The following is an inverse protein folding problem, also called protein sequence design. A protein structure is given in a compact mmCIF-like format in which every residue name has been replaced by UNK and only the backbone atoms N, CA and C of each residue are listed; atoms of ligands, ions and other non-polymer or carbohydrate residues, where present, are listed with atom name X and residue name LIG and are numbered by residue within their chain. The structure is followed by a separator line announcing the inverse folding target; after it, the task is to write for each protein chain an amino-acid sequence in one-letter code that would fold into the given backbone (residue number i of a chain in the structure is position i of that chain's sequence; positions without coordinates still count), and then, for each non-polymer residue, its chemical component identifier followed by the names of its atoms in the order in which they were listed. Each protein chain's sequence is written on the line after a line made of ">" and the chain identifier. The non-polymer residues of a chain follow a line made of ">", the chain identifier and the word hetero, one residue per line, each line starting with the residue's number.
data_IF_580704898634
#
_entry.id   IF_580704898634
#
_cell.length_a   1.000
_cell.length_b   1.000
_cell.length_c   1.000
_cell.angle_alpha   90.00
_cell.angle_beta   90.00
_cell.angle_gamma   90.00
#
_symmetry.space_group_name_H-M   'P 1'
#
loop_
_entity.id
_entity.type
_entity.pdbx_description
1 polymer ?
#
# COMPACT_ATOMS: atom_id res chain seq x y z
N UNK A 1 -12.16 27.43 4.08
CA UNK A 1 -10.89 27.28 4.59
C UNK A 1 -11.27 26.16 5.29
N UNK A 2 -10.54 25.06 5.05
CA UNK A 2 -10.83 23.59 5.78
C UNK A 2 -9.75 24.01 7.02
N UNK A 3 -9.97 23.68 8.51
CA UNK A 3 -8.89 23.52 9.65
C UNK A 3 -7.43 23.02 8.77
N UNK A 4 -6.87 23.35 9.76
CA UNK A 4 -5.37 23.17 10.11
C UNK A 4 -5.09 21.67 10.94
N UNK A 5 -4.52 21.06 10.04
CA UNK A 5 -3.83 19.26 11.13
C UNK A 5 -2.69 20.06 11.71
N UNK A 6 -2.34 20.10 13.24
CA UNK A 6 -0.73 20.16 13.95
C UNK A 6 -0.43 18.95 14.83
N UNK A 7 0.52 18.32 14.39
CA UNK A 7 1.04 17.24 15.29
C UNK A 7 2.50 17.85 15.89
N UNK A 8 2.39 17.31 17.13
CA UNK A 8 3.28 17.80 18.10
C UNK A 8 4.40 16.47 17.99
N UNK A 9 5.84 16.59 17.80
CA UNK A 9 6.92 15.53 17.50
C UNK A 9 7.75 15.86 18.79
N UNK A 10 8.36 15.29 19.15
CA UNK A 10 9.86 15.56 20.29
C UNK A 10 10.74 16.48 19.56
N UNK A 11 10.69 16.91 18.29
CA UNK A 11 12.08 17.36 17.68
C UNK A 11 10.96 19.39 17.65
N UNK A 12 9.40 19.12 17.89
CA UNK A 12 8.74 20.10 17.65
C UNK A 12 7.41 20.13 17.19
N UNK A 13 7.10 21.04 16.40
CA UNK A 13 5.26 21.27 15.84
C UNK A 13 5.10 21.29 14.13
N UNK A 14 4.53 20.27 13.27
CA UNK A 14 3.93 20.55 12.10
C UNK A 14 2.98 20.81 12.00
N UNK A 15 2.71 21.77 11.31
CA UNK A 15 1.14 22.22 11.07
C UNK A 15 0.93 22.00 9.32
N UNK A 16 0.06 20.80 8.56
CA UNK A 16 -0.90 20.77 7.61
C UNK A 16 -1.82 22.06 7.45
N UNK A 17 -1.69 22.64 6.49
CA UNK A 17 -2.94 23.69 5.98
C UNK A 17 -3.59 22.38 5.09
N UNK A 18 -5.16 22.08 5.30
CA UNK A 18 -5.91 21.48 4.50
C UNK A 18 -6.11 21.90 3.21
N UNK A 19 -6.08 21.30 1.79
CA UNK A 19 -6.33 21.71 0.32
C UNK A 19 -8.06 21.89 0.85
N UNK A 20 -8.74 22.81 0.63
CA UNK A 20 -9.94 23.09 0.49
C UNK A 20 -11.16 22.67 -0.91
N UNK A 21 -11.19 21.05 -0.82
CA UNK A 21 -11.81 20.99 -1.93
C UNK A 21 -13.17 19.96 -1.32
N UNK A 22 -13.91 19.67 -2.62
CA UNK A 22 -15.04 18.64 -2.48
C UNK A 22 -14.88 17.46 -1.58
N UNK A 23 -13.43 17.07 -2.16
CA UNK A 23 -13.39 15.35 -1.22
C UNK A 23 -12.72 15.51 0.15
N UNK A 24 -11.92 16.99 0.44
CA UNK A 24 -11.25 16.98 1.44
C UNK A 24 -12.50 17.23 2.34
N UNK A 25 -13.77 17.91 2.29
CA UNK A 25 -14.67 18.43 3.28
C UNK A 25 -15.47 16.89 3.55
N UNK A 26 -15.29 16.13 2.59
CA UNK A 26 -15.81 14.99 3.38
C UNK A 26 -15.07 14.00 3.90
N UNK A 27 -13.97 14.03 3.53
CA UNK A 27 -13.06 13.44 4.12
C UNK A 27 -12.72 13.62 5.93
N UNK A 28 -12.57 15.43 5.87
CA UNK A 28 -12.41 15.73 6.55
C UNK A 28 -13.13 15.41 8.64
N UNK A 29 -14.62 14.96 8.26
CA UNK A 29 -14.57 14.35 9.27
C UNK A 29 -14.41 12.81 9.87
N UNK A 30 -14.08 12.28 8.77
CA UNK A 30 -13.35 10.95 9.02
C UNK A 30 -11.95 10.86 9.53
N UNK A 31 -11.44 11.84 9.24
CA UNK A 31 -9.83 12.04 9.87
C UNK A 31 -9.58 12.60 11.31
N UNK A 32 -11.00 13.62 11.73
CA UNK A 32 -11.02 13.77 12.56
C UNK A 32 -11.65 13.02 13.85
N UNK A 33 -12.71 11.53 13.35
CA UNK A 33 -12.73 10.49 14.20
C UNK A 33 -11.25 9.45 14.66
N UNK A 34 -10.48 9.43 13.41
CA UNK A 34 -9.00 8.50 13.63
C UNK A 34 -8.08 9.35 14.40
N UNK A 35 -8.44 10.78 14.11
CA UNK A 35 -6.91 11.58 15.29
C UNK A 35 -6.51 11.58 16.23
N UNK A 36 -7.41 10.82 17.49
CA UNK A 36 -7.21 10.49 18.97
C UNK A 36 -6.30 9.27 18.49
N UNK A 37 -6.27 7.91 17.75
CA UNK A 37 -5.69 7.49 18.30
C UNK A 37 -4.46 7.28 17.11
N UNK A 38 -4.04 8.37 16.50
CA UNK A 38 -3.53 8.70 15.55
C UNK A 38 -1.84 9.69 16.41
N UNK A 39 -2.42 9.94 16.94
CA UNK A 39 -1.73 10.91 18.23
C UNK A 39 0.21 10.34 18.57
N UNK A 40 0.34 9.57 18.60
CA UNK A 40 1.36 8.97 18.67
C UNK A 40 2.12 7.89 17.68
N UNK A 41 0.89 7.78 16.75
CA UNK A 41 1.85 6.72 15.24
C UNK A 41 2.29 7.17 14.01
N UNK A 42 3.30 8.37 14.18
CA UNK A 42 4.09 8.37 13.13
C UNK A 42 4.59 7.47 12.96
N UNK A 43 4.73 6.90 11.71
CA UNK A 43 5.93 5.84 11.58
C UNK A 43 6.99 6.42 10.47
N UNK A 44 8.17 6.31 10.16
CA UNK A 44 8.71 6.47 9.58
C UNK A 44 9.07 5.41 8.72
N UNK A 45 8.48 5.47 7.34
CA UNK A 45 9.07 4.51 6.27
C UNK A 45 9.95 5.10 5.48
N UNK A 46 10.95 5.06 5.26
CA UNK A 46 12.51 5.69 4.54
C UNK A 46 11.81 5.04 2.94
N UNK A 47 11.66 3.26 3.07
CA UNK A 47 11.79 2.75 1.41
C UNK A 47 10.45 1.96 1.50
N UNK A 48 10.12 1.98 0.35
CA UNK A 48 8.86 1.17 -0.03
C UNK A 48 9.52 -0.57 -0.05
N UNK A 49 10.78 -0.58 0.35
CA UNK A 49 11.62 -1.95 0.85
C UNK A 49 12.88 -1.85 1.55
N UNK A 50 12.49 -3.56 1.99
CA UNK A 50 13.79 -3.68 2.98
C UNK A 50 15.41 -2.60 2.28
N UNK A 51 15.75 -2.19 3.77
CA UNK A 51 17.32 -1.80 3.38
C UNK A 51 18.12 -2.77 2.94
N UNK A 52 18.85 -2.20 1.77
CA UNK A 52 20.03 -3.28 0.85
C UNK A 52 20.79 -3.91 1.91
N UNK A 53 21.31 -3.49 3.20
CA UNK A 53 22.33 -3.76 4.24
C UNK A 53 21.52 -4.65 5.30
N UNK A 54 20.15 -4.51 5.29
CA UNK A 54 19.47 -5.59 6.58
C UNK A 54 19.36 -6.88 5.73
N UNK A 55 19.03 -6.64 4.18
CA UNK A 55 18.97 -7.28 3.16
C UNK A 55 20.23 -8.66 3.22
N UNK A 56 21.18 -8.21 2.83
CA UNK A 56 22.63 -9.26 2.91
C UNK A 56 22.95 -9.36 4.36
N UNK A 57 22.38 -8.71 5.42
CA UNK A 57 22.69 -9.14 6.86
C UNK A 57 22.04 -10.63 6.57
N UNK A 58 20.74 -10.23 6.48
CA UNK A 58 19.52 -12.01 6.77
C UNK A 58 20.40 -12.88 5.79
N UNK A 59 21.24 -12.64 4.99
CA UNK A 59 21.61 -13.95 3.90
C UNK A 59 23.07 -14.28 4.42
N UNK A 60 23.75 -13.47 5.39
CA UNK A 60 24.83 -13.80 5.80
C UNK A 60 24.42 -14.27 7.51
N UNK A 61 22.87 -14.29 7.83
CA UNK A 61 22.74 -14.94 9.07
C UNK A 61 22.36 -14.54 10.30
N UNK A 62 22.40 -13.13 9.73
CA UNK A 62 22.80 -11.71 11.05
C UNK A 62 21.48 -11.30 11.62
N UNK A 63 20.24 -11.34 10.98
CA UNK A 63 18.86 -11.01 11.33
C UNK A 63 18.05 -12.18 10.90
N UNK A 64 18.17 -13.10 12.19
CA UNK A 64 17.20 -14.69 12.29
C UNK A 64 16.29 -14.66 12.19
N UNK A 65 15.32 -13.54 13.16
CA UNK A 65 14.25 -13.18 13.28
C UNK A 65 13.47 -12.60 11.82
N UNK A 66 13.92 -11.69 11.50
CA UNK A 66 13.02 -11.10 10.25
C UNK A 66 12.71 -12.18 8.73
N UNK A 67 14.26 -12.78 8.93
CA UNK A 67 14.24 -13.68 8.40
C UNK A 67 13.18 -15.21 8.97
N UNK A 68 12.90 -15.64 9.84
CA UNK A 68 11.81 -16.36 10.32
C UNK A 68 10.28 -15.75 9.96
N UNK A 69 10.13 -14.77 10.23
CA UNK A 69 8.82 -13.41 10.07
C UNK A 69 8.55 -14.10 8.41
N UNK A 70 9.70 -13.63 7.58
CA UNK A 70 9.65 -14.17 6.01
C UNK A 70 9.07 -15.73 5.95
N UNK A 71 9.68 -16.45 6.69
CA UNK A 71 9.45 -17.90 6.52
C UNK A 71 7.93 -18.27 6.49
N UNK A 72 7.68 -17.41 7.64
CA UNK A 72 6.16 -17.66 8.16
C UNK A 72 5.25 -17.13 7.35
N UNK A 73 5.47 -15.94 6.99
CA UNK A 73 4.57 -15.78 5.88
C UNK A 73 4.35 -16.41 4.64
N UNK A 74 5.33 -16.56 4.28
CA UNK A 74 5.92 -17.72 3.18
C UNK A 74 4.98 -18.92 3.39
N UNK A 75 4.93 -19.91 4.43
CA UNK A 75 3.98 -20.87 4.77
C UNK A 75 2.55 -20.50 5.26
N UNK A 76 2.44 -19.27 6.06
CA UNK A 76 0.90 -18.90 6.06
C UNK A 76 -0.09 -18.54 4.93
N UNK A 77 0.83 -17.91 3.56
CA UNK A 77 0.26 -18.09 2.18
C UNK A 77 0.39 -19.31 1.75
N UNK A 78 0.82 -20.41 1.74
CA UNK A 78 1.00 -21.46 1.15
C UNK A 78 -1.05 -22.48 1.96
N UNK A 79 -1.10 -21.93 3.18
CA UNK A 79 -1.72 -22.76 4.32
C UNK A 79 -3.10 -21.97 3.63
N UNK A 80 -2.40 -20.19 3.24
CA UNK A 80 -4.31 -20.28 3.13
C UNK A 80 -4.70 -20.49 1.62
N UNK A 81 -3.69 -20.60 0.95
CA UNK A 81 -4.22 -21.49 -0.85
C UNK A 81 -4.62 -22.83 -0.18
N UNK A 82 -3.53 -23.51 0.30
CA UNK A 82 -4.08 -24.89 0.48
C UNK A 82 -5.67 -24.88 1.10
N UNK A 83 -5.96 -24.22 2.34
CA UNK A 83 -7.32 -24.18 2.77
C UNK A 83 -8.20 -23.75 1.81
N UNK A 84 -8.42 -22.63 1.26
CA UNK A 84 -8.89 -22.31 -0.07
C UNK A 84 -9.14 -23.56 -1.07
N UNK A 85 -8.35 -24.38 -1.17
CA UNK A 85 -8.58 -25.48 -2.13
C UNK A 85 -9.46 -26.91 -1.72
N UNK A 86 -8.95 -26.73 -0.52
CA UNK A 86 -10.08 -27.85 0.37
C UNK A 86 -11.28 -27.51 0.75
N UNK A 87 -11.32 -26.51 0.31
CA UNK A 87 -12.81 -25.75 0.40
C UNK A 87 -13.65 -25.30 -0.75
N UNK A 88 -12.64 -26.00 -1.67
CA UNK A 88 -13.39 -26.10 -3.13
C UNK A 88 -13.30 -25.06 -3.82
N UNK A 89 -12.56 -23.74 -3.68
CA UNK A 89 -12.50 -22.12 -4.25
C UNK A 89 -11.32 -22.68 -5.89
N UNK A 90 -10.71 -23.54 -5.57
CA UNK A 90 -9.97 -23.77 -7.00
C UNK A 90 -8.55 -22.70 -6.85
N UNK A 91 -7.91 -22.07 -6.28
CA UNK A 91 -6.99 -21.25 -6.79
C UNK A 91 -6.27 -21.75 -7.49
N UNK A 92 -5.97 -20.70 -8.35
CA UNK A 92 -5.63 -21.30 -9.75
C UNK A 92 -3.89 -21.36 -9.84
N UNK A 93 -3.06 -20.73 -8.44
CA UNK A 93 -1.61 -20.56 -8.93
C UNK A 93 -1.70 -21.20 -7.61
N UNK A 94 -0.33 -21.86 -7.81
CA UNK A 94 0.72 -22.72 -7.41
C UNK A 94 1.69 -21.67 -6.30
N UNK A 95 1.62 -21.79 -5.29
CA UNK A 95 2.65 -21.02 -4.08
C UNK A 95 4.19 -21.58 -4.24
N UNK A 96 5.14 -21.07 -5.09
CA UNK A 96 5.95 -21.66 -5.57
C UNK A 96 7.44 -20.97 -4.70
N UNK A 97 7.48 -20.31 -3.86
CA UNK A 97 8.33 -19.63 -3.13
C UNK A 97 8.53 -20.12 -2.27
N UNK A 98 10.42 -19.73 -1.71
CA UNK A 98 10.95 -19.83 -0.97
C UNK A 98 11.69 -18.76 -0.97
N UNK A 99 12.48 -19.13 0.45
CA UNK A 99 13.59 -17.87 1.09
C UNK A 99 14.85 -18.00 0.06
N UNK A 100 14.74 -18.61 -0.61
CA UNK A 100 16.01 -18.74 -1.23
C UNK A 100 15.96 -18.03 -2.70
N UNK A 101 14.43 -18.10 -2.94
CA UNK A 101 14.35 -17.53 -4.72
C UNK A 101 14.17 -16.12 -3.98
N UNK A 102 13.85 -15.17 -3.09
CA UNK A 102 13.64 -13.92 -2.92
C UNK A 102 14.78 -13.56 -2.76
N UNK A 103 16.18 -14.28 -1.83
CA UNK A 103 17.58 -13.79 -2.38
C UNK A 103 17.93 -14.24 -3.68
N UNK A 104 17.38 -14.22 -4.74
CA UNK A 104 17.85 -15.54 -6.13
C UNK A 104 17.31 -14.33 -7.39
N UNK A 105 16.16 -14.32 -7.06
CA UNK A 105 15.10 -14.13 -8.17
C UNK A 105 13.97 -13.25 -8.34
N UNK A 106 14.71 -11.93 -7.81
CA UNK A 106 13.49 -10.68 -7.38
C UNK A 106 12.85 -10.44 -8.54
N UNK A 107 13.01 -10.06 -9.88
CA UNK A 107 12.15 -10.21 -10.71
C UNK A 107 11.22 -10.92 -11.39
N UNK A 108 11.39 -12.48 -11.29
CA UNK A 108 10.61 -13.34 -11.51
C UNK A 108 9.83 -13.73 -10.48
N UNK A 109 10.08 -13.46 -8.79
CA UNK A 109 9.39 -13.19 -7.69
C UNK A 109 8.35 -12.41 -7.43
N UNK A 110 8.60 -11.45 -7.97
CA UNK A 110 7.67 -10.49 -7.90
C UNK A 110 6.80 -10.03 -8.72
N UNK A 111 6.52 -10.46 -9.80
CA UNK A 111 5.82 -10.80 -11.29
C UNK A 111 4.72 -12.22 -10.81
N UNK A 112 5.37 -13.35 -9.79
CA UNK A 112 4.23 -14.58 -9.33
C UNK A 112 3.56 -13.53 -8.02
N UNK A 113 4.35 -12.86 -7.40
CA UNK A 113 3.54 -11.87 -6.41
C UNK A 113 2.00 -11.28 -7.00
N UNK A 114 2.36 -10.30 -7.87
CA UNK A 114 1.65 -9.69 -8.71
C UNK A 114 0.63 -10.52 -8.99
N UNK A 115 0.55 -11.59 -9.57
CA UNK A 115 -0.32 -12.76 -10.26
C UNK A 115 -0.98 -13.33 -9.32
N UNK A 116 -0.57 -13.92 -7.76
CA UNK A 116 -1.27 -13.74 -6.58
C UNK A 116 -1.98 -12.61 -6.23
N UNK A 117 -1.48 -11.78 -6.07
CA UNK A 117 -2.36 -10.36 -5.55
C UNK A 117 -3.77 -9.89 -6.69
N UNK A 118 -3.66 -10.48 -7.84
CA UNK A 118 -4.32 -10.21 -8.98
C UNK A 118 -5.68 -10.99 -8.85
N UNK A 119 -5.54 -12.22 -8.70
CA UNK A 119 -6.19 -13.46 -8.09
C UNK A 119 -6.84 -12.93 -7.05
N UNK A 120 -6.67 -12.55 -5.95
CA UNK A 120 -7.26 -12.21 -5.00
C UNK A 120 -8.57 -10.91 -4.71
N UNK A 121 -7.68 -10.32 -5.20
CA UNK A 121 -8.36 -8.76 -5.61
C UNK A 121 -9.47 -9.27 -6.18
N UNK A 122 -9.18 -9.80 -7.39
CA UNK A 122 -10.25 -10.43 -8.51
C UNK A 122 -11.46 -11.06 -7.76
N UNK A 123 -11.47 -12.25 -7.40
CA UNK A 123 -12.13 -12.92 -6.07
C UNK A 123 -12.82 -12.01 -5.16
N UNK A 124 -12.05 -10.86 -4.61
CA UNK A 124 -12.73 -9.88 -3.42
C UNK A 124 -13.61 -9.24 -4.34
N UNK A 125 -13.51 -8.94 -5.29
CA UNK A 125 -14.21 -8.05 -6.45
C UNK A 125 -15.61 -8.74 -7.25
N UNK A 126 -15.46 -9.88 -7.71
CA UNK A 126 -15.91 -10.91 -8.63
C UNK A 126 -17.00 -11.73 -7.73
N UNK A 127 -16.53 -12.02 -6.48
CA UNK A 127 -16.95 -13.32 -5.24
C UNK A 127 -17.17 -14.38 -6.17
N UNK A 128 -17.20 -14.67 -7.00
CA UNK A 128 -17.23 -16.06 -8.53
C UNK A 128 -15.84 -16.55 -8.97
N UNK A 129 -14.82 -15.78 -9.14
CA UNK A 129 -14.03 -16.01 -10.41
C UNK A 129 -12.47 -15.48 -9.22
N UNK A 130 -11.20 -15.95 -10.05
CA UNK A 130 -9.97 -15.90 -9.93
C UNK A 130 -9.48 -14.90 -10.57
N UNK A 131 -9.82 -14.42 -12.07
CA UNK A 131 -9.68 -13.98 -13.52
C UNK A 131 -11.08 -13.09 -13.91
N UNK A 132 -10.51 -11.53 -14.24
CA UNK A 132 -11.33 -10.88 -14.37
C UNK A 132 -12.34 -11.01 -15.63
N UNK A 133 -11.82 -11.98 -16.18
CA UNK A 133 -12.42 -12.25 -18.29
C UNK A 133 -12.49 -13.97 -17.59
N UNK A 134 -13.69 -14.39 -17.43
CA UNK A 134 -13.65 -16.09 -17.69
C UNK A 134 -14.65 -16.74 -17.13
N UNK A 135 -14.75 -18.00 -17.21
CA UNK A 135 -16.17 -18.09 -16.19
C UNK A 135 -15.83 -18.81 -15.38
N UNK A 136 -17.16 -18.21 -14.35
CA UNK A 136 -17.25 -18.53 -13.07
C UNK A 136 -16.94 -19.65 -12.49
N UNK A 137 -15.84 -20.28 -11.33
CA UNK A 137 -15.14 -21.17 -11.12
C UNK A 137 -15.41 -21.52 -9.68
N UNK A 138 -16.19 -20.73 -8.97
CA UNK A 138 -16.78 -20.93 -7.91
C UNK A 138 -18.06 -19.79 -7.37
N UNK A 139 -18.78 -20.37 -6.29
CA UNK A 139 -19.63 -19.48 -6.05
C UNK A 139 -19.42 -19.13 -4.40
N UNK A 140 -19.14 -18.33 -3.88
CA UNK A 140 -19.41 -17.72 -2.40
C UNK A 140 -20.80 -18.45 -1.80
N UNK A 141 -20.70 -19.74 -0.82
CA UNK A 141 -21.88 -19.69 -0.30
C UNK A 141 -22.57 -18.96 0.60
N UNK A 142 -24.06 -18.61 0.30
CA UNK A 142 -25.39 -17.76 1.10
C UNK A 142 -24.83 -18.24 2.84
N UNK A 143 -24.35 -18.70 2.97
CA UNK A 143 -23.67 -19.30 4.59
C UNK A 143 -23.00 -18.16 5.23
N UNK A 144 -23.23 -17.71 5.42
CA UNK A 144 -22.64 -15.88 6.55
C UNK A 144 -21.24 -16.54 6.96
N UNK A 145 -21.18 -17.55 7.81
CA UNK A 145 -19.92 -17.69 8.26
C UNK A 145 -19.00 -18.63 7.43
N UNK A 146 -19.47 -19.25 6.11
CA UNK A 146 -18.36 -19.34 5.19
C UNK A 146 -18.20 -18.48 4.03
N UNK A 147 -19.18 -17.29 3.87
CA UNK A 147 -18.12 -15.98 3.62
C UNK A 147 -17.62 -15.09 4.19
N UNK A 148 -17.85 -14.74 5.48
CA UNK A 148 -16.31 -14.62 6.38
C UNK A 148 -15.08 -15.65 5.79
N UNK A 149 -15.41 -16.71 6.63
CA UNK A 149 -14.17 -17.20 6.71
C UNK A 149 -13.56 -17.27 4.91
N UNK A 150 -14.26 -17.01 3.96
CA UNK A 150 -13.35 -16.89 2.72
C UNK A 150 -12.97 -15.38 2.76
N UNK A 151 -13.26 -14.09 3.23
CA UNK A 151 -12.91 -13.23 3.13
C UNK A 151 -11.79 -12.65 4.52
N UNK A 152 -11.58 -13.54 5.06
CA UNK A 152 -10.65 -13.53 5.86
C UNK A 152 -9.34 -14.25 5.44
N UNK A 153 -9.60 -14.98 4.76
CA UNK A 153 -8.32 -16.17 4.25
C UNK A 153 -8.00 -14.94 3.28
N UNK A 154 -8.62 -14.39 2.19
CA UNK A 154 -8.15 -13.00 1.41
C UNK A 154 -7.68 -12.23 1.41
N UNK A 155 -8.02 -12.16 3.47
CA UNK A 155 -7.51 -10.81 3.37
C UNK A 155 -6.26 -11.08 4.18
N UNK A 156 -5.96 -12.43 4.55
CA UNK A 156 -4.44 -12.88 5.27
C UNK A 156 -3.46 -13.43 4.13
N UNK A 157 -3.86 -13.49 2.87
CA UNK A 157 -3.87 -13.86 1.57
C UNK A 157 -3.01 -12.54 0.96
N UNK A 158 -3.54 -10.90 1.16
CA UNK A 158 -3.22 -10.03 1.12
C UNK A 158 -1.86 -9.46 1.89
N UNK A 159 -1.69 -9.87 3.53
CA UNK A 159 -0.83 -9.31 4.54
C UNK A 159 0.34 -10.03 3.65
N UNK A 160 0.03 -11.47 3.62
CA UNK A 160 1.34 -12.50 3.28
C UNK A 160 2.63 -11.76 1.90
N UNK A 161 1.33 -11.25 1.28
CA UNK A 161 1.80 -11.13 -0.36
C UNK A 161 2.87 -9.97 -0.16
N UNK A 162 1.76 -8.85 0.60
CA UNK A 162 2.62 -7.20 1.24
C UNK A 162 3.78 -7.84 1.79
N UNK A 163 3.90 -8.64 2.63
CA UNK A 163 4.77 -8.67 4.06
C UNK A 163 6.24 -8.87 2.85
N UNK A 164 5.73 -10.52 1.57
CA UNK A 164 6.88 -11.32 1.14
C UNK A 164 7.35 -9.96 -0.05
N UNK A 165 6.88 -9.45 -0.36
CA UNK A 165 6.90 -8.07 -1.88
C UNK A 165 7.50 -7.22 -0.79
N UNK A 166 7.96 -6.13 -0.20
CA UNK A 166 8.75 -6.16 0.59
C UNK A 166 9.86 -6.17 0.69
N UNK A 167 10.32 -7.39 0.88
CA UNK A 167 11.70 -7.97 0.64
C UNK A 167 12.46 -8.21 -0.54
N UNK A 168 11.40 -8.24 -1.77
CA UNK A 168 11.94 -8.11 -2.88
C UNK A 168 12.35 -6.73 -3.43
N UNK A 169 13.27 -6.52 -3.66
CA UNK A 169 14.11 -5.42 -4.42
C UNK A 169 14.10 -5.34 -5.77
N UNK A 170 13.09 -5.18 -6.79
CA UNK A 170 13.18 -5.08 -8.00
C UNK A 170 14.32 -4.00 -8.36
N UNK A 171 14.59 -3.72 -9.86
CA UNK A 171 15.07 -2.84 -9.85
C UNK A 171 15.00 -0.94 -10.14
N UNK A 172 13.16 -1.03 -10.34
CA UNK A 172 12.81 0.33 -9.79
C UNK A 172 12.89 0.45 -8.42
N UNK A 173 12.24 -0.71 -7.73
CA UNK A 173 12.72 -0.54 -6.13
C UNK A 173 14.13 0.29 -5.73
N UNK A 174 15.02 -0.28 -6.33
CA UNK A 174 16.53 0.02 -6.19
C UNK A 174 16.93 1.55 -6.49
N UNK A 175 16.33 1.97 -7.58
CA UNK A 175 16.24 3.70 -8.36
C UNK A 175 15.29 3.91 -7.76
N UNK A 176 14.18 3.91 -7.44
CA UNK A 176 12.96 4.80 -7.27
C UNK A 176 12.71 4.65 -6.13
N UNK A 177 12.53 3.24 -4.77
CA UNK A 177 11.91 2.81 -3.63
C UNK A 177 12.73 3.58 -2.39
N UNK A 178 13.97 4.07 -2.83
CA UNK A 178 14.73 5.16 -1.35
C UNK A 178 13.30 6.26 -1.60
N UNK A 179 12.63 6.69 -1.98
CA UNK A 179 10.91 7.69 -2.29
C UNK A 179 10.04 7.09 -1.31
N UNK A 180 10.19 7.86 -0.22
CA UNK A 180 8.92 8.25 0.59
C UNK A 180 9.13 8.48 1.87
N UNK A 181 9.10 9.25 2.57
CA UNK A 181 7.77 10.07 3.31
C UNK A 181 7.04 9.14 4.48
N UNK A 182 6.55 9.98 5.66
CA UNK A 182 6.38 9.32 6.87
C UNK A 182 4.79 8.73 6.55
N UNK A 183 4.58 7.79 6.67
CA UNK A 183 2.91 7.52 6.95
C UNK A 183 2.45 7.36 8.03
N UNK A 184 1.49 7.96 8.38
CA UNK A 184 0.87 7.76 9.29
C UNK A 184 0.25 6.15 9.13
N UNK A 185 0.71 5.30 9.54
CA UNK A 185 0.06 4.09 9.68
C UNK A 185 -0.93 3.78 10.93
N UNK A 186 -1.88 3.17 10.88
CA UNK A 186 -2.79 3.01 12.50
C UNK A 186 -2.92 1.27 11.99
N UNK A 187 -2.33 0.37 12.55
CA UNK A 187 -2.33 -1.19 12.92
C UNK A 187 -4.20 -1.03 12.96
N UNK A 188 -5.09 -1.56 11.77
CA UNK A 188 -5.82 -1.92 12.35
C UNK A 188 -6.64 -2.65 13.48
N UNK A 189 -6.08 -3.85 14.07
CA UNK A 189 -5.80 -4.28 15.19
C UNK A 189 -5.70 -3.32 16.63
N UNK A 190 -4.99 -1.89 16.33
CA UNK A 190 -5.61 -1.40 17.55
C UNK A 190 -6.58 -0.85 17.82
N UNK A 191 -7.75 -0.85 17.32
CA UNK A 191 -9.03 -0.60 17.23
C UNK A 191 -9.75 -0.58 18.19
N UNK A 192 -11.26 -0.55 18.55
CA UNK A 192 -12.25 -1.25 19.08
C UNK A 192 -12.82 -1.81 17.62
N UNK A 193 -13.04 -3.00 17.61
CA UNK A 193 -14.07 -3.82 16.60
C UNK A 193 -15.13 -3.39 15.99
N UNK A 194 -15.13 -2.55 16.81
CA UNK A 194 -17.11 -1.89 16.24
C UNK A 194 -16.75 -0.55 15.47
N UNK A 195 -15.63 -0.12 14.57
CA UNK A 195 -15.08 0.68 13.82
C UNK A 195 -15.16 0.79 12.84
N UNK A 196 -15.50 -0.67 11.99
CA UNK A 196 -15.15 -0.57 10.46
C UNK A 196 -15.98 -0.13 9.67
N UNK A 197 -17.58 0.58 9.86
CA UNK A 197 -18.10 1.14 8.70
C UNK A 197 -17.65 2.52 8.64
N UNK A 198 -18.16 2.93 9.64
CA UNK A 198 -17.53 4.72 9.45
C UNK A 198 -16.02 5.00 8.83
N UNK A 199 -15.07 4.45 9.00
CA UNK A 199 -13.89 4.72 8.52
C UNK A 199 -13.64 4.88 6.57
N UNK A 200 -14.40 4.18 6.40
CA UNK A 200 -14.26 4.54 4.84
C UNK A 200 -14.99 5.66 4.13
N UNK A 201 -14.52 5.67 3.46
CA UNK A 201 -15.06 6.90 1.99
C UNK A 201 -14.76 6.10 0.82
N UNK A 202 -15.81 6.16 0.10
CA UNK A 202 -15.89 6.13 -1.28
C UNK A 202 -15.75 6.98 -1.99
N UNK A 203 -14.36 7.27 -3.17
CA UNK A 203 -14.62 8.04 -4.33
C UNK A 203 -15.44 7.87 -5.48
N UNK A 204 -15.66 9.08 -5.94
CA UNK A 204 -16.53 8.99 -6.66
C UNK A 204 -15.67 9.90 -7.98
N UNK A 205 -15.96 9.43 -9.11
CA UNK A 205 -15.54 9.88 -10.10
C UNK A 205 -14.90 11.78 -10.64
N UNK A 206 -15.70 12.42 -9.93
CA UNK A 206 -15.17 13.60 -9.60
C UNK A 206 -13.77 13.79 -8.73
N UNK A 207 -13.97 13.17 -7.60
CA UNK A 207 -12.20 13.18 -6.81
C UNK A 207 -11.37 12.38 -7.86
N UNK A 208 -11.36 11.62 -8.81
CA UNK A 208 -10.59 11.04 -9.12
C UNK A 208 -9.66 12.53 -10.05
N UNK A 209 -10.17 13.12 -10.69
CA UNK A 209 -9.85 14.57 -11.24
C UNK A 209 -9.08 15.18 -10.55
N UNK A 210 -9.26 15.02 -9.25
CA UNK A 210 -8.60 15.83 -8.17
C UNK A 210 -6.74 15.13 -7.83
N UNK A 211 -6.88 13.97 -8.41
CA UNK A 211 -5.09 13.30 -8.25
C UNK A 211 -4.44 14.06 -9.09
N UNK A 212 -3.07 14.03 -8.36
CA UNK A 212 -2.10 15.32 -8.87
C UNK A 212 -0.98 13.88 -9.12
N UNK A 213 0.35 14.71 -10.07
CA UNK A 213 1.48 14.22 -10.55
C UNK A 213 2.24 15.51 -9.76
N UNK A 214 1.95 16.72 -9.33
CA UNK A 214 2.78 17.76 -8.64
C UNK A 214 2.67 17.83 -7.68
N UNK A 215 3.55 18.67 -6.91
CA UNK A 215 4.47 18.26 -5.59
C UNK A 215 3.36 19.24 -4.46
N UNK A 216 3.16 17.82 -3.69
CA UNK A 216 1.99 18.45 -2.48
C UNK A 216 2.93 17.63 -1.09
N UNK A 217 2.71 18.10 -0.27
CA UNK A 217 3.45 17.85 0.87
C UNK A 217 2.47 16.46 1.81
N UNK A 218 1.38 16.76 1.71
CA UNK A 218 0.59 15.40 2.62
C UNK A 218 -0.42 15.12 1.24
N UNK A 219 -0.49 13.97 1.58
CA UNK A 219 -1.30 13.27 0.41
C UNK A 219 -2.12 11.85 0.81
N UNK A 220 -3.41 11.19 0.47
CA UNK A 220 -3.96 10.39 0.87
C UNK A 220 -3.42 9.00 1.29
N UNK A 221 -3.64 8.21 2.52
CA UNK A 221 -2.68 7.16 2.23
C UNK A 221 -2.89 5.96 1.21
N UNK A 222 -2.35 4.89 0.59
CA UNK A 222 -2.21 4.19 -0.40
C UNK A 222 -3.33 2.77 -0.20
N UNK A 223 -4.36 2.62 0.91
CA UNK A 223 -5.04 1.84 1.58
C UNK A 223 -5.66 1.20 0.77
N UNK A 224 -5.65 0.69 -0.18
CA UNK A 224 -6.61 0.29 -1.54
C UNK A 224 -6.38 -1.32 -0.97
N UNK A 225 -7.57 -2.34 -2.05
CA UNK A 225 -7.63 -3.08 -2.46
C UNK A 225 -6.89 -3.42 -3.88
N UNK A 226 -5.87 -3.76 -4.05
CA UNK A 226 -5.15 -3.41 -5.53
C UNK A 226 -3.95 -2.77 -4.96
N UNK A 227 -2.94 -2.17 -6.22
CA UNK A 227 -1.80 -1.36 -6.05
C UNK A 227 -2.30 -0.03 -6.52
N UNK A 228 -1.42 0.62 -6.29
CA UNK A 228 -1.55 2.67 -6.97
C UNK A 228 -0.68 2.45 -7.72
N UNK A 229 -0.55 3.17 -8.86
CA UNK A 229 0.12 3.18 -10.09
C UNK A 229 1.66 2.84 -9.77
N UNK A 230 1.80 3.85 -8.47
CA UNK A 230 3.21 4.37 -8.16
C UNK A 230 4.08 2.56 -7.66
N UNK A 231 3.17 1.76 -6.96
CA UNK A 231 3.45 0.34 -6.00
C UNK A 231 3.85 0.08 -7.27
N UNK A 232 2.56 -0.24 -8.47
CA UNK A 232 2.62 -1.04 -9.26
C UNK A 232 4.05 -0.90 -10.67
N UNK A 233 4.31 0.35 -10.20
CA UNK A 233 5.39 0.79 -10.98
C UNK A 233 6.82 0.11 -10.46
N UNK A 234 6.67 0.43 -9.35
CA UNK A 234 7.99 -0.12 -8.56
C UNK A 234 8.09 -1.48 -8.53
N UNK A 235 7.11 -2.31 -8.29
CA UNK A 235 6.98 -3.42 -8.27
C UNK A 235 7.11 -4.30 -9.73
N UNK A 236 7.67 -3.38 -10.90
CA UNK A 236 7.60 -3.77 -12.46
C UNK A 236 6.11 -4.59 -13.11
N UNK A 237 5.30 -4.38 -12.59
CA UNK A 237 3.91 -4.62 -12.94
C UNK A 237 2.84 -4.10 -13.90
N UNK A 238 2.15 -4.67 -14.48
CA UNK A 238 1.57 -4.04 -15.89
C UNK A 238 0.41 -3.02 -15.85
N UNK A 239 0.61 -1.69 -15.54
CA UNK A 239 -0.37 -0.29 -15.33
C UNK A 239 -2.10 -0.71 -15.87
N UNK A 240 -2.13 -1.34 -17.06
CA UNK A 240 -3.68 -2.15 -17.62
C UNK A 240 -4.54 -3.04 -16.49
N UNK A 241 -3.43 -3.19 -15.51
CA UNK A 241 -3.96 -4.96 -15.08
C UNK A 241 -5.07 -4.43 -14.04
N UNK A 242 -6.50 -5.03 -13.80
CA UNK A 242 -7.75 -4.45 -13.57
C UNK A 242 -7.53 -4.42 -12.25
N UNK A 243 -6.56 -4.73 -11.22
CA UNK A 243 -6.27 -4.67 -9.74
C UNK A 243 -5.35 -3.69 -9.43
N UNK A 244 -5.21 -2.51 -10.90
CA UNK A 244 -4.02 -1.35 -10.41
C UNK A 244 -5.25 -0.47 -10.72
N UNK A 245 -5.12 0.58 -9.94
CA UNK A 245 -6.34 1.48 -10.13
C UNK A 245 -5.80 2.43 -8.98
N UNK A 246 -6.31 3.83 -9.11
CA UNK A 246 -6.30 5.14 -7.91
C UNK A 246 -7.08 4.58 -7.12
N UNK A 247 -7.06 5.48 -5.51
CA UNK A 247 -7.48 4.71 -4.49
C UNK A 247 -9.66 4.68 -4.82
N UNK A 248 -10.14 3.90 -4.64
CA UNK A 248 -11.41 3.72 -4.93
C UNK A 248 -11.99 3.77 -3.37
N UNK A 249 -11.54 3.72 -2.87
CA UNK A 249 -12.04 3.99 -0.81
C UNK A 249 -10.84 4.31 -0.10
N UNK A 250 -10.95 5.45 0.91
CA UNK A 250 -9.86 5.80 1.49
C UNK A 250 -10.40 6.21 2.96
N UNK A 251 -9.60 5.52 4.04
CA UNK A 251 -9.73 5.98 5.17
C UNK A 251 -9.45 7.60 5.58
N UNK A 252 -9.34 7.86 7.16
CA UNK A 252 -8.57 9.21 7.14
C UNK A 252 -7.48 9.62 7.37
N UNK A 253 -6.33 8.51 6.83
CA UNK A 253 -5.18 8.43 7.06
C UNK A 253 -4.37 9.27 5.85
N UNK A 254 -3.35 9.70 6.02
CA UNK A 254 -2.47 10.36 5.43
C UNK A 254 -1.03 9.91 5.18
N UNK A 255 -0.74 10.38 4.13
CA UNK A 255 1.29 10.33 4.10
C UNK A 255 1.58 11.57 4.05
N UNK A 256 2.74 12.11 4.71
CA UNK A 256 3.27 13.21 5.01
C UNK A 256 5.04 13.38 3.75
N UNK A 257 5.09 14.10 3.13
CA UNK A 257 6.32 13.61 2.03
C UNK A 257 7.69 14.83 3.20
N UNK A 258 8.40 13.80 3.16
CA UNK A 258 9.94 14.71 3.48
C UNK A 258 10.80 15.48 2.72
N UNK A 259 10.16 14.87 1.54
CA UNK A 259 11.35 15.52 0.31
C UNK A 259 10.46 15.74 -0.92
N UNK A 260 10.79 16.06 -2.35
CA UNK A 260 10.60 15.82 -3.60
C UNK A 260 10.31 14.54 -4.36
N UNK A 261 10.77 13.30 -3.31
CA UNK A 261 11.22 12.05 -4.31
C UNK A 261 9.98 11.66 -4.73
N UNK A 262 8.77 11.94 -4.05
CA UNK A 262 8.07 10.86 -5.11
C UNK A 262 7.58 11.93 -6.32
N UNK A 263 7.25 13.18 -6.28
CA UNK A 263 6.88 14.58 -7.36
C UNK A 263 8.20 14.14 -8.42
N UNK A 264 9.28 13.70 -8.30
CA UNK A 264 10.54 13.57 -9.06
C UNK A 264 10.43 12.21 -9.66
N UNK A 265 9.84 11.33 -9.16
CA UNK A 265 9.37 10.42 -9.74
C UNK A 265 8.50 10.32 -10.61
N UNK A 266 7.55 10.66 -10.29
CA UNK A 266 6.03 11.08 -11.58
C UNK A 266 6.61 12.42 -12.93
N UNK A 267 7.87 12.82 -12.69
CA UNK A 267 8.83 13.73 -13.43
C UNK A 267 9.81 12.66 -14.31
N UNK A 268 10.08 11.37 -13.63
CA UNK A 268 11.07 11.00 -14.48
C UNK A 268 10.59 10.38 -15.31
N UNK A 269 11.53 10.23 -16.84
CA UNK A 269 11.07 9.52 -17.72
C UNK A 269 10.52 8.43 -17.83
N UNK A 270 11.69 7.70 -17.15
CA UNK A 270 10.70 5.95 -16.79
C UNK A 270 9.87 5.50 -16.45
N UNK A 271 9.04 6.87 -15.49
CA UNK A 271 7.38 6.70 -15.21
C UNK A 271 6.51 6.96 -16.03
N UNK A 272 6.84 7.92 -16.98
CA UNK A 272 6.24 8.60 -18.27
C UNK A 272 6.20 7.18 -19.42
N UNK A 273 7.65 6.56 -19.53
CA UNK A 273 7.82 5.33 -20.37
C UNK A 273 7.37 4.19 -20.28
N UNK A 274 7.03 3.95 -18.92
CA UNK A 274 5.85 2.72 -18.19
C UNK A 274 4.57 2.75 -18.98
N UNK A 275 4.01 4.15 -18.81
CA UNK A 275 2.88 3.67 -19.41
C UNK A 275 3.01 3.99 -20.87
N UNK A 276 3.55 4.29 -21.21
CA UNK A 276 4.12 4.43 -23.34
C UNK A 276 4.16 3.13 -23.71
N UNK A 277 5.08 2.35 -23.40
CA UNK A 277 5.07 0.72 -23.18
C UNK A 277 3.89 0.13 -23.08
N UNK A 278 3.12 0.34 -22.24
CA UNK A 278 1.77 -0.36 -22.13
C UNK A 278 0.30 0.50 -22.70
N UNK A 279 0.78 1.40 -24.08
CA UNK A 279 -0.02 1.82 -24.34
C UNK A 279 -0.99 2.61 -23.76
N UNK A 280 -0.77 3.23 -22.78
CA UNK A 280 -1.45 3.86 -21.77
C UNK A 280 -0.99 5.73 -21.78
N UNK A 281 -2.13 6.72 -21.87
CA UNK A 281 -1.07 7.98 -21.22
C UNK A 281 -0.98 8.49 -20.02
N UNK A 282 0.08 8.61 -19.65
CA UNK A 282 -0.05 9.59 -17.75
C UNK A 282 -0.76 10.37 -18.18
N UNK A 283 -1.69 10.26 -17.15
CA UNK A 283 -2.61 11.61 -16.63
C UNK A 283 -2.64 11.67 -15.05
N UNK A 284 -3.59 12.92 -14.58
CA UNK A 284 -3.47 13.05 -12.95
C UNK A 284 -3.85 12.05 -12.12
N UNK A 285 -5.19 11.18 -12.95
CA UNK A 285 -5.57 10.23 -12.10
C UNK A 285 -4.67 8.81 -11.60
N UNK A 286 -3.56 9.21 -12.43
CA UNK A 286 -2.34 8.29 -11.77
C UNK A 286 -1.51 8.63 -10.74
N UNK A 287 -1.34 9.76 -10.35
CA UNK A 287 -1.06 10.13 -9.01
C UNK A 287 -1.20 9.86 -8.03
N UNK A 288 -1.48 10.95 -7.17
CA UNK A 288 -1.78 10.25 -5.39
C UNK A 288 -3.41 11.84 -4.96
N UNK A 289 -3.89 11.53 -4.06
CA UNK A 289 -4.65 12.52 -3.70
C UNK A 289 -4.39 13.24 -2.82
N UNK A 290 -4.66 14.67 -3.73
CA UNK A 290 -3.86 16.04 -2.67
C UNK A 290 -4.66 16.11 -1.00
N UNK A 291 -3.65 15.91 0.09
CA UNK A 291 -4.71 16.38 1.95
C UNK A 291 -4.14 17.70 1.76
N UNK A 292 -3.14 17.92 1.52
CA UNK A 292 -2.94 19.59 2.41
C UNK A 292 -0.94 19.90 2.38
N UNK A 293 -0.77 20.98 2.69
CA UNK A 293 0.58 20.96 2.43
C UNK A 293 1.44 21.78 3.90
N UNK A 294 2.85 21.63 4.21
CA UNK A 294 2.63 21.70 5.15
C UNK A 294 3.31 22.79 5.07
N UNK A 295 2.49 24.23 6.16
CA UNK A 295 2.76 25.58 6.34
C UNK A 295 3.92 25.77 7.73
N UNK A 296 4.45 24.97 8.43
CA UNK A 296 5.30 25.08 9.45
C UNK A 296 5.94 23.46 9.67
N UNK A 297 6.95 23.60 9.89
CA UNK A 297 8.00 22.42 10.97
C UNK A 297 8.23 21.78 9.14
N UNK A 298 8.44 21.70 7.92
CA UNK A 298 9.27 21.06 7.36
C UNK A 298 10.18 20.60 7.66
N UNK A 299 11.28 21.33 7.99
CA UNK A 299 12.72 21.06 8.21
C UNK A 299 12.60 20.48 9.14
N UNK A 300 11.49 19.66 9.82
CA UNK A 300 11.57 18.81 11.50
C UNK A 300 11.70 17.43 10.65
N UNK A 301 10.90 17.38 9.59
CA UNK A 301 11.27 15.71 8.80
C UNK A 301 12.29 15.50 8.08
N UNK A 302 13.01 16.22 7.89
CA UNK A 302 14.51 16.52 7.30
C UNK A 302 15.19 15.85 8.26
N UNK A 303 15.82 14.13 8.06
CA UNK A 303 15.93 13.55 8.67
C UNK A 303 17.61 13.55 9.36
N UNK A 304 18.41 15.08 9.50
CA UNK A 304 19.32 16.08 10.09
C UNK A 304 18.78 15.95 11.21
N UNK A 305 17.90 16.03 11.69
CA UNK A 305 17.78 16.32 13.20
C UNK A 305 16.51 15.48 14.09
N UNK A 306 15.86 14.48 13.35
CA UNK A 306 15.07 13.51 14.22
C UNK A 306 16.00 12.21 14.54
N UNK A 307 16.86 13.08 15.58
CA UNK A 307 17.60 10.95 16.36
C UNK A 307 16.15 10.81 17.20
N UNK A 308 15.62 10.27 16.56
CA UNK A 308 14.35 9.45 17.36
C UNK A 308 15.13 7.96 18.21
N UNK A 309 16.51 8.07 18.46
CA UNK A 309 17.33 7.36 19.41
C UNK A 309 16.52 7.50 21.04
N UNK A 310 15.35 8.47 20.83
CA UNK A 310 14.92 8.01 22.26
C UNK A 310 13.36 7.47 22.31
N UNK A 311 13.36 6.48 22.04
CA UNK A 311 12.09 5.51 22.47
C UNK A 311 12.60 4.43 23.23
#
# INVERSE_FOLDING_TARGET
>A
MLDCITYTIPAGVIEIEIIDNPFTRRWWPHYQKIQPYMKNSLQLCNANFIDPQVFQQMQEGYHKERRAEIVESIWKLKNCVKVLNQDGYQFPIRINITIDQIFSEASHLQKHLNDIHRCFTTADRTRDRWKESGDKIFELDNDEYKRAKFLSIIHDINLCVHEIEYDIVTTRKKKFGNILSYTQFIDPNTYPKHYKDEQFITLNEDDLDLFTLDHVDVTLNDNILGKSYMVAFLDNDNPRCPDITPNQIATGEIKIGIDDARTNLFQHQDYTDWFTEHRMNINNRHGCMPIGNITKGKELLNGKKANLELL
#
